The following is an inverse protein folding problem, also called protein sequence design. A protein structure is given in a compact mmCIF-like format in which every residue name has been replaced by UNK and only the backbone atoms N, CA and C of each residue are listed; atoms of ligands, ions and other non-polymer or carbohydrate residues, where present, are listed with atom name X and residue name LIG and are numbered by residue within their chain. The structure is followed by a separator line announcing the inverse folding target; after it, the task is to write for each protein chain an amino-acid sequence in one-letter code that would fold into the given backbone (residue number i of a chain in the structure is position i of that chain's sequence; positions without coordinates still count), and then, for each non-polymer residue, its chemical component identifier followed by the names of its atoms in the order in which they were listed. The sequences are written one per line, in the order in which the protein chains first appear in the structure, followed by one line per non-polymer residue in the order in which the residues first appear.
data_IF_847341378110
#
_entry.id   IF_847341378110
#
_cell.length_a   1.000
_cell.length_b   1.000
_cell.length_c   1.000
_cell.angle_alpha   90.00
_cell.angle_beta   90.00
_cell.angle_gamma   90.00
#
_symmetry.space_group_name_H-M   'P 1'
#
loop_
_entity.id
_entity.type
_entity.pdbx_description
1 polymer ?
#
# COMPACT_ATOMS: atom_id res chain seq x y z
N UNK A 1 -39.04 -10.62 4.57
CA UNK A 1 -39.42 -9.87 4.70
C UNK A 1 -38.79 -8.64 5.27
N UNK A 2 -39.59 -8.10 6.30
CA UNK A 2 -38.87 -6.69 6.65
C UNK A 2 -37.79 -6.66 7.36
N UNK A 3 -38.47 -7.86 8.58
CA UNK A 3 -36.61 -8.12 9.24
C UNK A 3 -35.80 -8.89 8.55
N UNK A 4 -35.81 -8.84 7.86
CA UNK A 4 -34.65 -9.74 7.05
C UNK A 4 -33.90 -8.29 5.99
N UNK A 5 -34.47 -7.25 5.91
CA UNK A 5 -34.26 -6.02 5.24
C UNK A 5 -33.77 -5.15 6.18
N UNK A 6 -34.20 -5.05 7.30
CA UNK A 6 -33.94 -4.38 8.57
C UNK A 6 -32.58 -5.11 9.16
N UNK A 7 -32.48 -6.47 8.85
CA UNK A 7 -31.15 -7.32 9.41
C UNK A 7 -30.26 -7.03 7.98
N UNK A 8 -30.63 -6.51 7.47
CA UNK A 8 -29.08 -6.23 6.06
C UNK A 8 -28.79 -4.97 6.28
N UNK A 9 -28.95 -4.12 7.17
CA UNK A 9 -28.52 -2.72 7.69
C UNK A 9 -27.67 -2.12 6.51
N UNK A 10 -26.90 -1.24 6.78
CA UNK A 10 -26.24 -0.42 6.47
C UNK A 10 -24.75 -1.51 6.72
N UNK A 11 -23.98 -1.47 5.28
CA UNK A 11 -22.72 -2.43 5.59
C UNK A 11 -21.77 -1.58 5.99
N UNK A 12 -21.35 -1.66 7.01
CA UNK A 12 -19.96 -0.58 7.74
C UNK A 12 -18.66 -1.52 8.13
N UNK A 13 -17.77 -1.23 7.46
CA UNK A 13 -16.61 -1.47 7.18
C UNK A 13 -15.49 -0.37 7.09
N UNK A 14 -14.82 0.05 8.04
CA UNK A 14 -13.57 1.30 7.39
C UNK A 14 -13.02 0.55 8.07
N UNK A 15 -11.86 1.09 7.42
CA UNK A 15 -10.00 0.49 7.56
C UNK A 15 -9.42 2.01 6.92
N UNK A 16 -8.76 2.36 8.39
CA UNK A 16 -8.30 3.41 7.80
C UNK A 16 -6.65 3.71 8.78
N UNK A 17 -5.91 3.92 7.77
CA UNK A 17 -4.48 3.72 8.44
C UNK A 17 -3.25 4.79 7.60
N UNK A 18 -2.34 5.53 7.94
CA UNK A 18 -1.49 5.92 7.48
C UNK A 18 -0.46 5.28 7.38
N UNK A 19 0.91 5.30 6.36
CA UNK A 19 1.74 4.28 6.30
C UNK A 19 2.23 4.89 4.90
N UNK A 20 3.40 3.65 4.36
CA UNK A 20 4.00 4.37 2.90
C UNK A 20 3.98 3.03 2.50
N UNK A 21 4.00 2.90 0.94
CA UNK A 21 4.00 1.89 -0.12
C UNK A 21 5.19 1.37 0.48
N UNK A 22 5.32 0.30 0.79
CA UNK A 22 6.63 -1.14 0.89
C UNK A 22 6.86 -1.16 -0.26
N UNK A 23 6.25 -1.77 -1.39
CA UNK A 23 6.43 -2.44 -2.60
C UNK A 23 5.65 -2.38 -3.72
N UNK A 24 5.85 -2.17 -4.91
CA UNK A 24 5.53 -2.07 -5.65
C UNK A 24 5.90 -3.61 -7.04
N UNK A 25 5.16 -4.83 -7.06
CA UNK A 25 5.42 -5.54 -7.89
C UNK A 25 5.51 -5.14 -8.90
N UNK A 26 6.32 -5.84 -10.28
CA UNK A 26 6.55 -6.01 -11.75
C UNK A 26 5.44 -5.96 -12.69
N UNK A 27 4.59 -6.86 -12.27
CA UNK A 27 2.90 -7.44 -12.42
C UNK A 27 2.00 -6.39 -11.81
N UNK A 28 2.31 -5.25 -10.99
CA UNK A 28 1.47 -4.58 -10.27
C UNK A 28 0.47 -4.13 -11.51
N UNK A 29 0.29 -3.72 -12.43
CA UNK A 29 -0.75 -3.15 -13.29
C UNK A 29 -1.39 -4.12 -14.28
N UNK A 30 -2.48 -4.46 -14.24
CA UNK A 30 -3.42 -5.19 -15.57
C UNK A 30 -4.62 -4.74 -15.31
N UNK A 31 -5.40 -5.76 -15.50
CA UNK A 31 -7.04 -5.21 -16.23
C UNK A 31 -7.88 -6.71 -15.54
N UNK A 32 -9.14 -6.03 -15.39
CA UNK A 32 -10.17 -7.04 -14.36
C UNK A 32 -10.53 -7.55 -15.91
N UNK A 33 -11.42 -9.08 -15.22
CA UNK A 33 -12.51 -9.60 -16.53
C UNK A 33 -12.85 -9.05 -17.14
N UNK A 34 -13.88 -7.75 -16.40
CA UNK A 34 -14.24 -6.65 -17.49
C UNK A 34 -13.81 -5.88 -18.21
N UNK A 35 -12.58 -5.82 -18.30
CA UNK A 35 -11.66 -4.94 -19.16
C UNK A 35 -11.37 -3.64 -17.97
N UNK A 36 -11.94 -3.38 -16.65
CA UNK A 36 -11.27 -2.42 -16.21
C UNK A 36 -9.57 -2.36 -15.47
N UNK A 37 -9.12 -1.05 -15.48
CA UNK A 37 -7.73 -1.38 -14.85
C UNK A 37 -7.60 -1.52 -13.11
N UNK A 38 -6.58 -2.32 -12.86
CA UNK A 38 -6.13 -2.93 -11.76
C UNK A 38 -4.78 -2.06 -11.67
N UNK A 39 -4.67 -1.44 -9.98
CA UNK A 39 -3.27 -1.65 -9.88
C UNK A 39 -3.07 -2.48 -8.38
N UNK A 40 -1.98 -3.15 -8.11
CA UNK A 40 -1.76 -3.66 -6.72
C UNK A 40 -0.24 -3.66 -6.29
N UNK A 41 -0.14 -2.89 -4.61
CA UNK A 41 0.72 -2.69 -4.42
C UNK A 41 0.80 -3.02 -2.70
N UNK A 42 1.85 -2.82 -2.18
CA UNK A 42 1.88 -3.66 -0.84
C UNK A 42 2.37 -2.40 0.06
N UNK A 43 1.20 -2.24 1.27
CA UNK A 43 1.08 -1.02 2.14
C UNK A 43 1.78 -1.71 3.53
N UNK A 44 2.63 -0.47 3.71
CA UNK A 44 3.17 -0.74 5.66
C UNK A 44 3.08 0.44 5.94
N UNK A 45 1.95 -0.11 7.47
CA UNK A 45 1.59 1.12 8.56
C UNK A 45 2.46 0.43 10.03
N UNK A 46 2.93 0.47 11.04
CA UNK A 46 3.53 0.35 12.25
C UNK A 46 2.22 0.68 12.98
N UNK A 47 2.42 -0.68 13.97
CA UNK A 47 1.32 -0.37 15.05
C UNK A 47 1.97 0.17 16.58
N UNK A 48 1.07 0.58 17.05
CA UNK A 48 1.90 1.42 18.86
C UNK A 48 1.98 0.03 19.55
N UNK A 49 1.70 -1.19 19.11
CA UNK A 49 2.42 -2.25 20.08
C UNK A 49 4.04 -2.29 19.27
N UNK A 50 5.04 -2.54 20.21
CA UNK A 50 6.71 -3.02 19.87
C UNK A 50 6.84 -4.54 19.99
N UNK A 51 7.78 -4.52 19.33
CA UNK A 51 8.26 -6.08 19.96
C UNK A 51 9.58 -5.91 20.94
N UNK A 52 10.42 -7.13 20.64
CA UNK A 52 10.94 -7.66 22.10
C UNK A 52 12.46 -6.37 21.93
N UNK A 53 12.55 -6.11 20.79
CA UNK A 53 13.68 -5.19 20.61
C UNK A 53 13.29 -3.10 21.20
N UNK A 54 12.03 -2.86 21.71
CA UNK A 54 11.47 -2.02 21.22
C UNK A 54 11.03 -1.08 20.03
N UNK A 55 11.10 -1.79 18.81
CA UNK A 55 10.55 -1.43 17.79
C UNK A 55 8.94 -1.84 17.53
N UNK A 56 8.43 -0.45 16.98
CA UNK A 56 6.73 -1.13 16.51
C UNK A 56 6.72 -1.94 15.79
N UNK A 57 6.15 -2.84 15.87
CA UNK A 57 5.56 -3.96 14.89
C UNK A 57 4.82 -3.36 13.68
N UNK A 58 5.71 -3.55 12.02
CA UNK A 58 5.33 -3.46 11.06
C UNK A 58 4.30 -4.00 10.79
N UNK A 59 2.79 -3.39 10.05
CA UNK A 59 1.72 -4.34 9.20
C UNK A 59 1.72 -4.26 7.57
N UNK A 60 2.06 -5.21 7.21
CA UNK A 60 1.88 -5.38 5.74
C UNK A 60 0.71 -6.00 5.60
N UNK A 61 0.29 -4.65 4.52
CA UNK A 61 -1.23 -5.40 3.66
C UNK A 61 -1.11 -5.47 1.77
N UNK A 62 -2.02 -5.97 1.38
CA UNK A 62 -1.57 -5.84 -0.09
C UNK A 62 -3.16 -5.06 -0.15
N UNK A 63 -2.86 -4.22 -1.20
CA UNK A 63 -3.74 -3.26 -1.67
C UNK A 63 -3.85 -3.48 -3.08
N UNK A 64 -5.39 -3.52 -3.42
CA UNK A 64 -5.53 -3.36 -4.94
C UNK A 64 -6.87 -2.07 -5.21
N UNK A 65 -6.47 -1.86 -6.30
CA UNK A 65 -7.30 -0.77 -6.92
C UNK A 65 -7.80 -1.28 -8.14
N UNK A 66 -8.84 -0.18 -8.46
CA UNK A 66 -9.35 -0.55 -9.77
C UNK A 66 -9.91 0.95 -10.23
N UNK A 67 -10.08 0.56 -11.90
CA UNK A 67 -10.64 2.00 -12.69
C UNK A 67 -9.49 3.00 -12.43
N UNK A 68 -10.46 4.24 -12.64
CA UNK A 68 -9.82 5.69 -12.70
C UNK A 68 -8.77 5.35 -11.43
N UNK A 69 -9.07 5.06 -10.34
CA UNK A 69 -8.21 4.98 -9.07
C UNK A 69 -6.65 4.33 -9.36
N UNK A 70 -7.05 3.20 -10.10
CA UNK A 70 -5.81 2.22 -10.73
C UNK A 70 -5.22 2.69 -11.12
N UNK A 71 -5.99 3.73 -12.55
CA UNK A 71 -4.91 4.29 -13.59
C UNK A 71 -3.86 5.51 -12.59
N UNK A 72 -4.59 6.33 -12.29
CA UNK A 72 -4.00 7.08 -11.24
C UNK A 72 -3.10 6.82 -10.14
N UNK A 73 -3.11 5.75 -9.73
CA UNK A 73 -2.56 5.31 -8.32
C UNK A 73 -0.73 4.81 -9.21
N UNK A 74 -1.44 3.86 -10.62
CA UNK A 74 -0.14 3.55 -11.31
C UNK A 74 0.84 4.72 -11.90
N UNK A 75 0.25 5.71 -11.62
CA UNK A 75 1.44 7.03 -12.22
C UNK A 75 2.09 7.53 -11.30
N UNK A 76 1.06 8.13 -10.07
CA UNK A 76 1.55 8.68 -9.17
C UNK A 76 2.28 7.77 -7.88
N UNK A 77 2.16 6.82 -7.48
CA UNK A 77 2.33 6.00 -6.40
C UNK A 77 3.88 5.30 -6.80
N UNK A 78 5.00 5.28 -5.60
CA UNK A 78 5.91 4.72 -5.66
C UNK A 78 7.03 4.21 -4.36
N UNK A 79 7.08 3.42 -4.64
CA UNK A 79 8.23 2.47 -3.40
C UNK A 79 8.35 3.94 -2.12
N UNK A 80 7.75 3.70 -1.20
CA UNK A 80 7.81 4.78 -0.15
C UNK A 80 6.91 5.83 -0.07
N UNK A 81 6.07 6.14 -1.09
CA UNK A 81 5.32 7.06 -0.97
C UNK A 81 4.28 7.21 0.82
N UNK A 82 4.33 8.08 1.23
CA UNK A 82 3.71 8.03 2.37
C UNK A 82 1.92 8.40 1.55
N UNK A 83 1.22 7.79 2.42
CA UNK A 83 -0.34 7.71 2.21
C UNK A 83 -1.40 7.67 2.96
N UNK A 84 -1.97 8.18 3.01
CA UNK A 84 -3.05 7.68 3.87
C UNK A 84 -4.29 6.49 3.39
N UNK A 85 -4.47 5.56 4.02
CA UNK A 85 -5.68 4.45 3.02
C UNK A 85 -6.77 4.55 4.10
N UNK A 86 -7.79 4.37 3.38
CA UNK A 86 -9.00 4.19 3.55
C UNK A 86 -10.37 3.56 2.57
N UNK A 87 -10.39 2.35 3.35
CA UNK A 87 -11.05 1.33 2.65
C UNK A 87 -12.14 0.31 3.63
N UNK A 88 -11.76 -0.75 3.14
CA UNK A 88 -12.42 -2.04 3.67
C UNK A 88 -11.42 -3.50 3.39
N UNK A 89 -11.21 -4.14 4.43
CA UNK A 89 -10.63 -5.53 3.95
C UNK A 89 -11.83 -6.47 3.53
N UNK A 90 -10.86 -6.97 2.56
CA UNK A 90 -11.66 -7.67 1.44
C UNK A 90 -10.72 -9.41 2.05
N UNK A 91 -11.94 -10.18 2.18
CA UNK A 91 -10.95 -12.15 2.14
C UNK A 91 -11.72 -12.65 0.99
N UNK A 92 -11.02 -13.27 0.41
CA UNK A 92 -11.58 -14.22 -0.78
C UNK A 92 -10.83 -15.76 -0.23
N UNK A 93 -11.77 -16.78 -0.44
CA UNK A 93 -11.10 -18.35 -0.21
C UNK A 93 -10.84 -18.42 -2.25
N UNK A 94 -9.62 -19.24 -1.82
CA UNK A 94 -9.46 -19.65 -2.92
C UNK A 94 -8.53 -20.90 -2.53
N UNK A 95 -8.59 -21.75 -3.45
CA UNK A 95 -7.98 -23.51 -3.53
C UNK A 95 -6.25 -23.24 -3.90
N UNK A 96 -5.65 -23.75 -3.39
CA UNK A 96 -4.25 -23.90 -3.79
C UNK A 96 -3.78 -24.99 -4.54
N UNK A 97 -2.96 -25.31 -5.34
CA UNK A 97 -2.73 -26.12 -6.37
C UNK A 97 -2.71 -27.64 -5.60
N UNK A 98 -2.84 -27.84 -4.40
CA UNK A 98 -2.98 -29.28 -3.48
C UNK A 98 -4.33 -28.91 -3.14
N UNK A 99 -5.15 -28.32 -3.07
CA UNK A 99 -6.52 -28.52 -3.12
C UNK A 99 -6.93 -28.03 -1.79
N UNK A 100 -5.87 -27.52 -1.23
CA UNK A 100 -6.27 -27.14 -0.01
C UNK A 100 -7.21 -25.30 -0.02
N UNK A 101 -7.68 -25.15 0.75
CA UNK A 101 -8.44 -23.85 1.22
C UNK A 101 -8.08 -22.86 2.13
N UNK A 102 -7.26 -21.77 1.24
CA UNK A 102 -6.97 -21.00 1.44
C UNK A 102 -7.57 -19.35 1.22
N UNK A 103 -7.20 -18.64 2.39
CA UNK A 103 -7.74 -17.07 2.16
C UNK A 103 -6.88 -16.25 1.93
N UNK A 104 -7.19 -15.16 0.86
CA UNK A 104 -6.28 -14.35 0.38
C UNK A 104 -6.96 -13.16 0.96
N UNK A 105 -6.72 -11.81 1.68
CA UNK A 105 -6.95 -10.74 2.34
C UNK A 105 -6.18 -9.84 1.17
N UNK A 106 -7.10 -8.51 0.94
CA UNK A 106 -6.41 -7.26 0.80
C UNK A 106 -7.56 -6.15 1.32
N UNK A 107 -6.57 -4.86 1.06
CA UNK A 107 -7.11 -3.82 1.44
C UNK A 107 -8.00 -3.26 0.03
N UNK A 108 -9.24 -2.96 -0.16
CA UNK A 108 -10.05 -2.03 -1.14
C UNK A 108 -9.97 -0.89 -0.81
N UNK A 109 -9.24 0.21 -1.05
CA UNK A 109 -9.85 1.78 -0.88
C UNK A 109 -11.05 1.88 -1.62
N UNK A 110 -11.49 3.11 -0.82
CA UNK A 110 -13.08 3.53 -1.74
C UNK A 110 -12.44 4.56 -2.18
N UNK A 111 -13.70 4.43 -3.70
CA UNK A 111 -12.53 5.19 -4.97
C UNK A 111 -12.62 6.49 -4.83
N UNK A 112 -13.45 7.07 -3.97
CA UNK A 112 -13.11 8.31 -3.68
C UNK A 112 -12.66 9.00 -2.10
N UNK A 113 -11.46 9.27 -2.21
CA UNK A 113 -11.10 9.53 -0.98
C UNK A 113 -10.28 8.70 -0.49
N UNK A 114 -10.20 7.27 -1.23
CA UNK A 114 -9.42 6.26 -0.40
C UNK A 114 -7.80 6.11 0.09
N UNK A 115 -7.26 7.14 -1.25
CA UNK A 115 -6.04 7.25 -0.62
C UNK A 115 -6.13 8.44 -1.01
N UNK A 116 -5.10 8.94 0.40
CA UNK A 116 -4.76 10.34 0.60
C UNK A 116 -2.82 10.19 0.26
N UNK A 117 -2.44 11.45 -0.43
CA UNK A 117 -1.19 11.47 -0.52
C UNK A 117 -0.88 12.55 0.58
N UNK A 118 0.49 12.31 1.49
CA UNK A 118 0.92 12.55 2.79
C UNK A 118 1.78 13.71 2.16
N UNK A 119 2.63 13.46 0.99
CA UNK A 119 3.56 14.34 0.41
C UNK A 119 3.14 14.83 -0.82
N UNK A 120 4.18 16.38 -1.33
CA UNK A 120 3.86 17.27 -1.95
C UNK A 120 4.25 16.31 -3.31
N UNK A 121 4.22 17.27 -4.31
CA UNK A 121 4.68 16.67 -6.01
C UNK A 121 6.06 16.58 -5.97
N UNK A 122 6.79 17.75 -5.15
CA UNK A 122 8.21 17.94 -5.49
C UNK A 122 8.99 16.87 -4.42
N UNK A 123 8.39 16.34 -3.41
CA UNK A 123 9.17 15.64 -2.11
C UNK A 123 8.75 14.04 -2.95
N UNK A 124 8.43 14.12 -3.91
CA UNK A 124 7.61 12.77 -4.57
C UNK A 124 8.85 12.87 -5.59
N UNK A 125 8.87 13.83 -6.33
CA UNK A 125 9.73 13.78 -7.46
C UNK A 125 11.47 13.47 -6.88
N UNK A 126 11.77 13.68 -6.13
CA UNK A 126 13.03 14.04 -5.49
C UNK A 126 13.26 12.21 -5.34
N UNK A 127 12.23 11.70 -4.36
CA UNK A 127 12.08 10.16 -4.20
C UNK A 127 12.43 9.16 -4.87
N UNK A 128 11.82 9.55 -6.36
CA UNK A 128 11.57 8.90 -7.04
C UNK A 128 13.58 8.75 -8.01
N UNK A 129 13.90 9.86 -8.13
CA UNK A 129 15.18 10.38 -8.50
C UNK A 129 16.27 9.93 -7.70
N UNK A 130 16.16 9.98 -6.74
CA UNK A 130 17.09 8.88 -5.84
C UNK A 130 17.35 7.90 -5.72
N UNK A 131 16.22 7.23 -5.87
CA UNK A 131 15.36 5.84 -6.01
C UNK A 131 16.27 5.37 -7.85
N UNK A 132 16.01 5.96 -8.93
CA UNK A 132 17.02 6.05 -10.18
C UNK A 132 18.54 5.96 -9.34
N UNK A 133 18.86 6.78 -8.83
CA UNK A 133 20.26 7.08 -8.48
C UNK A 133 20.91 6.34 -8.08
N UNK A 134 20.00 5.10 -7.52
CA UNK A 134 20.83 4.08 -6.86
C UNK A 134 20.65 2.84 -7.57
N UNK A 135 20.13 2.84 -8.68
CA UNK A 135 20.04 1.78 -9.91
C UNK A 135 21.72 1.65 -10.65
N UNK A 136 22.38 3.17 -10.32
CA UNK A 136 23.59 3.27 -11.39
C UNK A 136 24.59 2.49 -10.64
N UNK A 137 25.92 2.02 -10.75
CA UNK A 137 26.71 1.20 -10.13
C UNK A 137 27.96 1.94 -9.82
N UNK A 138 28.09 2.21 -8.27
CA UNK A 138 27.95 3.64 -8.19
C UNK A 138 30.03 3.58 -7.59
N UNK A 139 30.50 4.32 -9.19
CA UNK A 139 31.63 4.34 -8.97
C UNK A 139 32.42 4.96 -8.02
N UNK A 140 33.23 4.36 -7.30
CA UNK A 140 34.04 5.10 -5.84
C UNK A 140 34.37 6.64 -5.98
N UNK A 141 33.45 7.04 -5.38
CA UNK A 141 33.81 8.32 -4.46
C UNK A 141 33.03 8.48 -3.40
N UNK A 142 33.71 7.81 -2.44
CA UNK A 142 33.83 7.68 -1.14
C UNK A 142 34.05 8.83 -0.51
N UNK A 143 32.98 9.12 -0.28
CA UNK A 143 32.88 10.48 0.64
C UNK A 143 32.38 10.21 1.34
N UNK A 144 31.99 9.47 2.08
CA UNK A 144 31.00 8.79 3.22
C UNK A 144 31.05 9.66 4.83
N UNK A 145 30.33 10.07 4.43
CA UNK A 145 29.63 10.67 5.46
C UNK A 145 28.49 10.84 5.30
N UNK A 146 27.44 9.65 5.08
CA UNK A 146 26.13 9.98 5.67
C UNK A 146 25.92 10.18 6.28
N UNK A 147 25.05 11.14 6.71
CA UNK A 147 24.73 11.57 8.10
C UNK A 147 23.74 10.32 8.54
N UNK A 148 24.24 9.64 9.60
CA UNK A 148 22.92 8.90 9.97
C UNK A 148 21.49 8.97 9.57
N UNK A 149 21.00 8.60 8.55
CA UNK A 149 19.39 8.31 8.07
C UNK A 149 18.46 9.09 9.97
N UNK A 150 18.55 10.11 9.65
CA UNK A 150 17.96 10.33 10.59
C UNK A 150 16.74 10.02 10.32
N UNK A 151 16.25 9.57 9.02
CA UNK A 151 14.84 8.88 8.97
C UNK A 151 14.30 8.03 10.02
N UNK A 152 15.59 7.77 10.76
CA UNK A 152 15.15 6.28 11.64
C UNK A 152 13.31 6.82 12.32
N UNK A 153 13.05 7.90 12.50
CA UNK A 153 11.94 8.52 12.98
C UNK A 153 11.29 9.13 12.00
N UNK A 154 11.19 8.40 10.93
CA UNK A 154 10.20 8.45 10.09
C UNK A 154 8.88 8.19 10.71
N UNK A 155 8.44 8.56 10.90
CA UNK A 155 7.31 8.36 11.61
C UNK A 155 6.23 8.21 10.54
N UNK A 156 5.63 7.72 11.24
CA UNK A 156 4.53 8.35 10.84
C UNK A 156 3.94 8.86 11.42
#
# INVERSE_FOLDING_TARGET
TLLWSLLKGEKMQVFIASGRVAFIPNDAVGQTQNGHASFKFEFVCDSSMTDDTNKPISNFFHVQVYGKQAELMAQSLSKGSPILLKGEIIQRPYNDEQGQRRTYQFISPNQQGGITFLENREASNRRKQEQQGFSQPIQDSISTSYPEPMDVESPF
#
